data_IF_371640910703
#
_entry.id   IF_371640910703
#
_cell.length_a   1.000
_cell.length_b   1.000
_cell.length_c   1.000
_cell.angle_alpha   90.00
_cell.angle_beta   90.00
_cell.angle_gamma   90.00
#
_symmetry.space_group_name_H-M   'P 1'
#
loop_
_entity.id
_entity.type
_entity.pdbx_description
1 polymer ?
#
# COMPACT_ATOMS: atom_id res chain seq x y z
N UNK A 1 15.31 10.37 8.22
CA UNK A 1 15.24 10.29 7.20
C UNK A 1 13.76 9.70 7.12
N UNK A 2 13.16 10.06 6.64
CA UNK A 2 11.41 10.09 6.37
C UNK A 2 11.74 9.07 4.37
N UNK A 3 11.65 7.68 4.73
CA UNK A 3 11.13 7.19 3.57
C UNK A 3 10.10 7.25 2.90
N UNK A 4 9.76 7.81 1.47
CA UNK A 4 8.27 7.97 0.96
C UNK A 4 8.05 6.25 0.11
N UNK A 5 6.90 6.12 0.46
CA UNK A 5 6.04 4.88 -0.07
C UNK A 5 5.28 5.34 -0.97
N UNK A 6 5.27 4.46 -2.14
CA UNK A 6 3.68 4.69 -2.72
C UNK A 6 2.46 4.02 -2.22
N UNK A 7 1.69 4.59 -2.28
CA UNK A 7 0.28 3.79 -1.62
C UNK A 7 -0.84 4.40 -3.17
N UNK A 8 -1.63 3.20 -3.31
CA UNK A 8 -2.93 3.29 -3.65
C UNK A 8 -3.87 3.71 -3.00
N UNK A 9 -4.40 4.41 -2.77
CA UNK A 9 -6.11 4.26 -2.27
C UNK A 9 -7.29 4.55 -2.94
N UNK A 10 -8.09 3.45 -3.06
CA UNK A 10 -9.06 2.89 -3.54
C UNK A 10 -10.63 3.51 -2.71
N UNK A 11 -11.35 4.31 -2.85
CA UNK A 11 -12.92 4.49 -2.95
C UNK A 11 -13.51 3.59 -2.96
N UNK A 12 -14.17 2.88 -1.94
CA UNK A 12 -15.59 2.20 -2.30
C UNK A 12 -16.97 2.82 -1.55
N UNK A 13 -18.05 2.19 -2.16
CA UNK A 13 -18.90 2.41 -1.13
C UNK A 13 -19.05 2.40 0.15
N UNK A 14 -18.54 1.50 1.09
CA UNK A 14 -18.07 1.57 1.93
C UNK A 14 -17.23 1.67 3.17
N UNK A 15 -16.03 2.40 2.10
CA UNK A 15 -14.93 3.39 3.03
C UNK A 15 -14.15 3.46 1.52
N UNK A 16 -12.66 3.49 2.38
CA UNK A 16 -11.59 3.58 1.45
C UNK A 16 -10.46 2.24 2.08
N UNK A 17 -10.01 1.73 0.82
CA UNK A 17 -8.99 0.71 1.46
C UNK A 17 -7.45 1.40 0.72
N UNK A 18 -6.33 1.24 1.19
CA UNK A 18 -5.40 1.57 0.65
C UNK A 18 -4.03 1.04 0.91
N UNK A 19 -2.67 0.59 0.37
CA UNK A 19 -1.96 -0.35 -0.03
C UNK A 19 -0.96 -0.15 -0.70
N UNK A 20 0.33 -0.46 0.13
CA UNK A 20 1.93 0.18 -0.62
C UNK A 20 1.59 -0.76 -1.61
N UNK A 21 2.81 0.03 -2.93
CA UNK A 21 3.22 -0.59 -3.90
C UNK A 21 4.55 -1.04 -3.74
N UNK A 22 5.10 -2.08 -4.10
CA UNK A 22 6.45 -2.55 -4.23
C UNK A 22 7.08 -3.17 -2.74
N UNK A 23 5.94 -3.72 -1.77
CA UNK A 23 6.19 -4.11 -0.81
C UNK A 23 6.11 -6.13 -0.64
N UNK A 24 7.24 -6.40 -0.24
CA UNK A 24 6.60 -7.95 0.07
C UNK A 24 6.24 -8.35 1.05
N UNK A 25 4.61 -9.09 0.60
CA UNK A 25 3.75 -9.83 1.66
C UNK A 25 2.61 -8.95 1.43
N UNK A 26 1.52 -8.64 2.67
CA UNK A 26 -0.18 -8.24 1.95
C UNK A 26 0.00 -7.32 3.57
N UNK A 27 -0.08 -5.79 2.86
CA UNK A 27 -0.01 -5.01 4.12
C UNK A 27 -1.45 -4.18 3.21
N UNK A 28 -2.22 -3.39 4.60
CA UNK A 28 -3.20 -2.70 3.37
C UNK A 28 -3.76 -2.21 4.81
N UNK A 29 -4.75 -0.86 4.64
CA UNK A 29 -5.29 -0.02 5.70
C UNK A 29 -6.70 0.22 4.86
N UNK A 30 -7.90 0.26 5.68
CA UNK A 30 -9.49 0.59 5.81
C UNK A 30 -9.33 1.63 5.91
N UNK A 31 -10.84 2.37 6.27
CA UNK A 31 -11.08 3.55 6.67
C UNK A 31 -12.54 4.23 6.10
N UNK A 32 -12.89 5.05 7.23
CA UNK A 32 -14.05 5.53 6.56
C UNK A 32 -13.85 7.39 5.93
N UNK A 33 -12.28 7.11 5.80
CA UNK A 33 -12.24 8.67 4.63
C UNK A 33 -10.55 8.16 4.08
N UNK A 34 -10.14 9.12 3.69
CA UNK A 34 -9.10 8.63 2.30
C UNK A 34 -8.13 9.09 3.52
N UNK A 35 -8.02 9.64 4.36
CA UNK A 35 -7.10 10.31 5.65
C UNK A 35 -6.71 9.31 6.71
N UNK A 36 -7.85 8.49 6.65
CA UNK A 36 -7.97 7.40 8.07
C UNK A 36 -7.31 6.24 7.22
N UNK A 37 -7.55 5.65 6.48
CA UNK A 37 -6.99 4.72 5.28
C UNK A 37 -5.55 4.69 4.64
N UNK A 38 -5.33 6.26 5.02
CA UNK A 38 -3.66 6.60 4.08
C UNK A 38 -2.83 6.06 5.61
N UNK A 39 -3.83 7.08 7.18
CA UNK A 39 -3.04 6.68 8.10
C UNK A 39 -2.90 5.45 8.81
N UNK A 40 -3.93 4.10 8.46
CA UNK A 40 -3.91 3.07 9.04
C UNK A 40 -3.19 2.56 7.98
N UNK A 41 -3.18 1.97 6.83
CA UNK A 41 -1.84 1.41 5.91
C UNK A 41 -0.39 2.51 6.16
N UNK A 42 0.21 3.44 6.78
CA UNK A 42 1.12 4.22 7.07
C UNK A 42 1.47 3.14 8.42
N UNK A 43 0.39 3.00 9.40
CA UNK A 43 0.57 2.13 10.80
C UNK A 43 1.22 0.91 10.27
N UNK A 44 0.42 0.11 9.39
CA UNK A 44 0.51 -1.12 8.89
C UNK A 44 2.05 -1.49 8.24
N UNK A 45 2.76 -0.62 7.36
CA UNK A 45 3.89 -0.61 6.77
C UNK A 45 4.71 -0.18 7.75
N UNK A 46 4.80 0.46 8.86
CA UNK A 46 5.94 0.49 10.04
C UNK A 46 5.53 -0.61 10.65
N UNK A 47 4.71 -1.21 11.40
CA UNK A 47 4.72 -2.89 11.72
C UNK A 47 5.34 -3.79 11.01
N UNK A 48 4.88 -3.78 9.81
CA UNK A 48 5.59 -4.49 8.60
C UNK A 48 7.05 -4.73 8.97
N UNK A 49 7.94 -3.11 8.89
CA UNK A 49 9.22 -2.90 8.86
C UNK A 49 9.78 -3.67 9.98
N UNK A 50 8.85 -2.81 11.23
CA UNK A 50 9.21 -3.18 12.58
C UNK A 50 9.28 -5.02 13.49
N UNK A 51 8.58 -5.73 12.39
CA UNK A 51 8.44 -7.10 12.64
C UNK A 51 8.99 -7.93 11.35
N UNK A 52 9.27 -7.59 10.43
CA UNK A 52 10.21 -8.37 9.36
C UNK A 52 11.91 -8.09 8.88
N UNK A 53 12.00 -6.57 9.50
CA UNK A 53 12.85 -6.30 9.17
C UNK A 53 12.81 -5.33 8.05
N UNK A 54 14.21 -4.55 7.42
CA UNK A 54 13.77 -3.47 6.74
C UNK A 54 14.60 -4.49 4.83
N UNK A 55 14.59 -5.43 5.40
CA UNK A 55 14.86 -6.88 3.49
C UNK A 55 13.57 -6.59 2.99
N UNK A 56 12.27 -6.54 3.77
CA UNK A 56 11.01 -6.81 2.47
C UNK A 56 10.73 -5.60 2.03
N UNK A 57 11.68 -4.54 2.28
CA UNK A 57 11.57 -3.45 1.09
C UNK A 57 13.06 -2.87 0.40
N UNK A 58 14.49 -3.64 0.46
CA UNK A 58 15.31 -3.58 0.16
C UNK A 58 15.13 -2.92 -1.26
N UNK A 59 15.75 -1.83 -1.25
CA UNK A 59 16.02 -0.92 -2.15
C UNK A 59 16.20 -0.99 -4.21
N UNK A 60 16.29 -2.14 -4.62
CA UNK A 60 16.25 -2.38 -5.89
C UNK A 60 14.90 -2.89 -6.65
N UNK A 61 13.80 -2.72 -5.75
CA UNK A 61 12.33 -2.69 -6.43
C UNK A 61 11.46 -1.68 -6.14
N UNK A 62 11.90 -0.30 -6.00
CA UNK A 62 11.01 0.85 -5.94
C UNK A 62 10.44 0.99 -7.01
N UNK A 63 9.19 1.21 -6.71
CA UNK A 63 7.92 1.56 -8.11
C UNK A 63 8.29 2.21 -8.78
N UNK A 64 8.59 2.61 -10.24
CA UNK A 64 9.04 3.56 -10.47
C UNK A 64 7.88 4.65 -11.08
N UNK A 65 6.98 3.70 -11.77
CA UNK A 65 5.64 3.88 -12.09
C UNK A 65 4.68 2.87 -11.84
N UNK A 66 3.47 3.31 -11.90
CA UNK A 66 1.78 2.38 -11.47
C UNK A 66 1.06 2.97 -12.42
N UNK A 67 0.23 2.12 -12.88
CA UNK A 67 -0.83 2.36 -14.02
C UNK A 67 -2.34 1.75 -13.65
N UNK A 68 -3.19 1.98 -13.77
CA UNK A 68 -5.01 1.60 -13.34
C UNK A 68 -5.41 1.38 -14.91
N UNK A 69 -5.48 0.12 -15.16
CA UNK A 69 -6.21 -0.11 -16.18
C UNK A 69 -7.16 -1.34 -16.63
N UNK A 70 -8.04 -0.92 -16.96
CA UNK A 70 -9.42 -2.57 -17.86
C UNK A 70 -8.72 -3.71 -18.37
N UNK A 71 -8.99 -4.64 -18.03
CA UNK A 71 -8.72 -5.64 -18.55
C UNK A 71 -9.98 -7.01 -18.93
N UNK A 72 -10.22 -7.47 -19.57
CA UNK A 72 -11.57 -8.07 -20.02
C UNK A 72 -10.97 -9.89 -19.33
N UNK A 73 -11.55 -10.48 -18.67
CA UNK A 73 -11.50 -11.93 -18.27
C UNK A 73 -12.54 -12.93 -18.89
N UNK A 74 -12.03 -14.09 -19.31
CA UNK A 74 -12.80 -14.78 -19.84
C UNK A 74 -13.21 -15.73 -18.09
N UNK A 75 -14.34 -15.95 -18.13
CA UNK A 75 -14.63 -16.70 -16.85
C UNK A 75 -15.53 -17.63 -17.18
#
# INVERSE_FOLDING_TARGET
MEQQFKVVVEKHPDGYVAYPLGLKGVVVGDGDSHDEALNNVKSAIKFHIETFGKEVFEEDESVLEAFVTETGVSI
#
